data_IF_716514631433
#
_entry.id   IF_716514631433
#
_cell.length_a   1.000
_cell.length_b   1.000
_cell.length_c   1.000
_cell.angle_alpha   90.00
_cell.angle_beta   90.00
_cell.angle_gamma   90.00
#
_symmetry.space_group_name_H-M   'P 1'
#
loop_
_entity.id
_entity.type
_entity.pdbx_description
1 polymer ?
#
# COMPACT_ATOMS: atom_id res chain seq x y z
N UNK A 1 -17.57 -16.11 -31.52
CA UNK A 1 -17.14 -16.74 -30.58
C UNK A 1 -15.81 -16.62 -30.90
N UNK A 2 -15.29 -15.83 -29.33
CA UNK A 2 -14.36 -15.05 -29.59
C UNK A 2 -12.93 -16.18 -29.14
N UNK A 3 -11.85 -15.87 -29.90
CA UNK A 3 -10.94 -16.44 -30.32
C UNK A 3 -9.90 -16.30 -28.89
N UNK A 4 -9.87 -17.08 -28.22
CA UNK A 4 -8.85 -17.23 -26.91
C UNK A 4 -7.42 -17.29 -28.14
N UNK A 5 -6.73 -16.40 -27.11
CA UNK A 5 -5.22 -15.98 -27.59
C UNK A 5 -4.62 -16.92 -26.75
N UNK A 6 -3.70 -17.64 -27.10
CA UNK A 6 -2.38 -18.26 -26.10
C UNK A 6 -1.78 -16.87 -26.10
N UNK A 7 -1.78 -16.69 -24.69
CA UNK A 7 -1.03 -15.71 -24.29
C UNK A 7 0.11 -16.19 -22.55
N UNK A 8 0.76 -15.74 -22.44
CA UNK A 8 2.01 -15.37 -21.54
C UNK A 8 1.60 -14.38 -20.40
N UNK A 9 0.97 -14.58 -19.24
CA UNK A 9 1.15 -13.32 -18.32
C UNK A 9 2.14 -13.76 -17.21
N UNK A 10 2.84 -12.46 -16.91
CA UNK A 10 3.93 -12.29 -15.98
C UNK A 10 3.21 -11.64 -14.86
N UNK A 11 2.92 -11.95 -13.62
CA UNK A 11 2.43 -11.37 -12.20
C UNK A 11 2.83 -10.95 -11.78
N UNK A 12 4.26 -11.36 -11.72
CA UNK A 12 5.15 -10.70 -10.47
C UNK A 12 6.04 -11.14 -10.08
N UNK A 13 6.79 -10.60 -9.64
CA UNK A 13 8.11 -11.24 -8.39
C UNK A 13 7.83 -12.14 -7.43
N UNK A 14 8.00 -13.51 -6.90
CA UNK A 14 8.05 -13.72 -5.81
C UNK A 14 8.17 -13.81 -4.62
N UNK A 15 9.48 -13.41 -4.64
CA UNK A 15 10.26 -12.14 -3.46
C UNK A 15 9.65 -11.01 -3.37
N UNK A 16 8.93 -10.17 -4.44
CA UNK A 16 8.07 -9.48 -3.68
C UNK A 16 6.36 -9.44 -3.14
N UNK A 17 6.42 -10.66 -3.08
CA UNK A 17 4.92 -11.01 -2.29
C UNK A 17 5.14 -10.63 -1.08
N UNK A 18 3.48 -10.37 -0.49
CA UNK A 18 2.96 -9.95 0.87
C UNK A 18 2.57 -11.51 1.43
N UNK A 19 3.12 -12.28 2.44
CA UNK A 19 2.26 -13.42 3.20
C UNK A 19 1.81 -12.89 3.90
N UNK A 20 -0.13 -13.12 4.37
CA UNK A 20 -1.16 -12.75 4.92
C UNK A 20 -1.83 -13.70 5.44
N UNK A 21 -1.66 -14.33 6.81
CA UNK A 21 -2.71 -15.53 6.85
C UNK A 21 -2.51 -16.58 5.80
N UNK A 22 -1.25 -17.15 5.64
CA UNK A 22 -1.27 -18.23 4.84
C UNK A 22 -1.19 -18.26 3.08
N UNK A 23 -2.24 -17.10 2.78
CA UNK A 23 -1.90 -16.68 1.30
C UNK A 23 -1.12 -15.47 1.06
N UNK A 24 -0.79 -15.34 -0.53
CA UNK A 24 0.01 -14.26 -1.13
C UNK A 24 -0.54 -13.60 -1.99
N UNK A 25 0.07 -12.46 -1.97
CA UNK A 25 -0.76 -10.68 -2.11
C UNK A 25 0.50 -10.71 -2.94
N UNK A 26 0.19 -9.69 -4.28
CA UNK A 26 1.23 -8.75 -4.86
C UNK A 26 1.06 -7.39 -3.87
N UNK A 27 1.78 -6.79 -3.84
CA UNK A 27 1.61 -5.32 -3.29
C UNK A 27 1.07 -4.70 -4.20
N UNK A 28 1.62 -4.24 -5.31
CA UNK A 28 1.05 -3.67 -6.46
C UNK A 28 -0.85 -3.80 -6.78
N UNK A 29 -1.08 -4.94 -6.56
CA UNK A 29 -2.74 -5.02 -6.53
C UNK A 29 -3.29 -4.30 -5.63
N UNK A 30 -2.63 -4.47 -4.19
CA UNK A 30 -3.54 -3.55 -3.15
C UNK A 30 -3.06 -2.02 -4.00
N UNK A 31 -1.76 -1.58 -3.65
CA UNK A 31 -1.10 -0.42 -4.41
C UNK A 31 -2.19 -0.16 -5.24
N UNK A 32 -2.39 -0.36 -6.12
CA UNK A 32 -3.47 -0.08 -7.30
C UNK A 32 -4.56 0.56 -6.70
N UNK A 33 -5.25 -0.72 -5.58
CA UNK A 33 -6.57 -0.14 -5.50
C UNK A 33 -6.65 1.23 -4.31
N UNK A 34 -5.66 1.52 -3.94
CA UNK A 34 -5.61 2.79 -2.64
C UNK A 34 -5.50 3.37 -4.05
N UNK A 35 -4.35 3.73 -4.90
CA UNK A 35 -3.76 5.17 -5.39
C UNK A 35 -5.35 5.67 -5.93
N UNK A 36 -6.11 4.84 -6.03
CA UNK A 36 -7.37 5.41 -7.26
C UNK A 36 -8.63 5.62 -6.17
N UNK A 37 -8.54 5.63 -4.97
CA UNK A 37 -9.54 5.96 -4.15
C UNK A 37 -9.88 7.43 -3.65
N UNK A 38 -8.74 7.86 -4.20
CA UNK A 38 -8.51 9.77 -3.93
C UNK A 38 -8.01 10.23 -4.27
N UNK A 39 -7.74 11.51 -5.10
CA UNK A 39 -7.44 12.28 -5.98
C UNK A 39 -6.18 12.69 -5.50
N UNK A 40 -5.92 13.36 -4.56
CA UNK A 40 -4.76 13.58 -3.53
C UNK A 40 -3.75 12.92 -2.97
N UNK A 41 -3.76 11.22 -3.29
CA UNK A 41 -2.77 10.48 -3.07
C UNK A 41 -1.71 10.68 -4.11
N UNK A 42 -0.53 11.02 -3.55
CA UNK A 42 0.52 11.28 -4.76
C UNK A 42 1.08 9.92 -5.06
N UNK A 43 1.01 9.06 -3.94
CA UNK A 43 1.51 7.53 -3.81
C UNK A 43 1.07 6.52 -2.74
N UNK A 44 1.46 5.15 -2.69
CA UNK A 44 1.11 4.78 -1.46
C UNK A 44 2.21 2.99 -1.63
N UNK A 45 2.50 2.64 -0.52
CA UNK A 45 3.14 1.24 -0.39
C UNK A 45 2.66 0.82 0.10
N UNK A 46 2.77 -0.42 0.27
CA UNK A 46 2.08 -1.80 1.75
C UNK A 46 3.40 -2.83 1.98
N UNK A 47 3.01 -2.91 3.31
CA UNK A 47 4.25 -3.98 3.35
C UNK A 47 3.43 -4.89 4.91
N UNK A 48 3.97 -5.84 5.20
CA UNK A 48 4.05 -6.64 6.84
C UNK A 48 4.09 -6.48 7.71
N UNK A 49 3.63 -6.17 8.91
CA UNK A 49 4.71 -6.02 10.34
C UNK A 49 3.97 -7.05 11.45
N UNK A 50 4.60 -8.15 11.48
CA UNK A 50 4.04 -8.81 12.58
C UNK A 50 2.50 -9.54 12.04
N UNK A 51 2.28 -9.79 11.67
CA UNK A 51 0.93 -10.30 10.68
C UNK A 51 -0.17 -9.18 10.43
N UNK A 52 0.50 -7.98 10.53
CA UNK A 52 -0.61 -7.02 10.23
C UNK A 52 -0.28 -6.61 8.90
N UNK A 53 -1.33 -5.91 8.44
CA UNK A 53 -0.97 -5.12 6.89
C UNK A 53 -1.33 -3.88 7.04
N UNK A 54 0.07 -2.68 6.79
CA UNK A 54 0.63 -1.81 6.74
C UNK A 54 0.35 -1.00 5.39
N UNK A 55 -0.14 0.05 4.90
CA UNK A 55 -0.80 1.07 4.04
C UNK A 55 0.17 2.68 4.32
N UNK A 56 0.92 2.74 3.42
CA UNK A 56 1.61 3.68 3.56
C UNK A 56 1.12 4.61 2.68
N UNK A 57 0.70 6.09 2.73
CA UNK A 57 -0.22 6.65 1.88
C UNK A 57 0.64 8.40 1.82
N UNK A 58 1.17 8.26 0.59
CA UNK A 58 1.60 9.92 0.54
C UNK A 58 0.14 11.40 -0.11
N UNK A 59 0.59 11.77 0.88
CA UNK A 59 -0.85 12.84 0.76
C UNK A 59 -0.86 14.38 -0.42
N UNK A 60 -1.13 14.99 -1.22
CA UNK A 60 -1.08 15.75 -1.51
C UNK A 60 -1.81 16.88 -1.19
N UNK A 61 -2.68 17.03 0.14
CA UNK A 61 -3.70 17.39 0.83
C UNK A 61 -3.52 18.03 2.12
N UNK A 62 -4.62 18.42 2.92
CA UNK A 62 -4.59 19.25 4.21
C UNK A 62 -4.66 18.04 5.14
N UNK A 63 -4.35 18.04 6.41
CA UNK A 63 -4.62 16.95 7.45
C UNK A 63 -6.13 16.47 7.81
N UNK A 64 -7.05 17.58 7.40
CA UNK A 64 -8.31 17.36 7.70
C UNK A 64 -8.54 16.01 6.56
N UNK A 65 -8.19 16.23 4.80
CA UNK A 65 -8.27 14.94 4.31
C UNK A 65 -7.60 13.84 4.79
N UNK A 66 -6.40 13.96 5.11
CA UNK A 66 -5.56 13.05 5.72
C UNK A 66 -6.87 11.88 7.03
N UNK A 67 -7.49 12.61 7.39
CA UNK A 67 -8.27 11.44 8.52
C UNK A 67 -9.55 10.85 7.50
N UNK A 68 -10.04 11.86 6.96
CA UNK A 68 -11.03 10.96 5.86
C UNK A 68 -10.37 10.15 5.28
N UNK A 69 -9.36 9.59 4.66
CA UNK A 69 -8.39 8.85 4.08
C UNK A 69 -8.45 7.42 4.74
N UNK A 70 -8.59 7.07 6.23
CA UNK A 70 -8.26 6.43 6.78
C UNK A 70 -9.35 4.96 6.62
N UNK A 71 -10.63 5.53 6.56
CA UNK A 71 -11.75 4.51 6.02
C UNK A 71 -12.06 4.15 4.97
N UNK A 72 -11.20 5.07 4.23
CA UNK A 72 -11.43 5.04 2.27
C UNK A 72 -10.36 3.55 2.07
N UNK A 73 -9.56 4.31 2.81
CA UNK A 73 -7.78 3.19 2.75
C UNK A 73 -8.75 1.90 3.00
N UNK A 74 -8.79 1.49 4.05
CA UNK A 74 -9.54 0.08 5.12
C UNK A 74 -10.42 -0.38 4.57
N UNK A 75 -11.81 0.66 3.77
CA UNK A 75 -12.75 -0.12 2.96
C UNK A 75 -12.36 -0.46 1.74
N UNK A 76 -11.18 0.00 1.05
CA UNK A 76 -11.36 -0.78 -0.67
C UNK A 76 -10.30 -1.82 -0.30
N UNK A 77 -9.52 -2.05 1.02
CA UNK A 77 -8.26 -3.01 0.93
C UNK A 77 -9.61 -3.87 1.19
N UNK A 78 -10.63 -4.10 2.27
CA UNK A 78 -11.44 -5.30 2.32
C UNK A 78 -12.29 -5.39 1.61
N UNK A 79 -12.92 -4.61 0.62
CA UNK A 79 -14.13 -4.98 0.03
C UNK A 79 -13.67 -5.40 -1.37
N UNK A 80 -11.82 -5.29 -2.18
CA UNK A 80 -11.42 -5.83 -3.40
C UNK A 80 -10.59 -6.71 -3.08
N UNK A 81 -10.42 -6.54 -1.70
CA UNK A 81 -8.72 -7.92 -1.50
C UNK A 81 -9.05 -8.89 -0.10
N UNK A 82 -10.25 -8.35 0.03
CA UNK A 82 -10.30 -9.29 1.55
C UNK A 82 -9.40 -9.41 2.23
N UNK A 83 -8.86 -8.10 3.19
CA UNK A 83 -7.63 -7.84 3.79
C UNK A 83 -8.03 -7.17 4.62
N UNK A 84 -8.05 -7.28 6.03
CA UNK A 84 -7.88 -6.41 6.92
C UNK A 84 -6.83 -5.48 7.15
N UNK A 85 -6.76 -4.32 6.88
CA UNK A 85 -5.77 -3.31 7.37
C UNK A 85 -5.46 -2.61 8.55
N UNK A 86 -4.22 -3.07 8.76
CA UNK A 86 -3.56 -3.30 10.71
C UNK A 86 -3.42 -1.19 11.04
N UNK A 87 -2.81 -1.06 9.80
CA UNK A 87 -1.70 0.40 10.65
C UNK A 87 -2.32 1.00 8.93
N UNK A 88 -2.26 2.18 9.01
CA UNK A 88 -2.39 3.26 7.76
C UNK A 88 -1.42 4.37 8.29
N UNK A 89 -0.69 4.79 7.41
CA UNK A 89 0.13 5.76 8.29
C UNK A 89 0.28 6.91 6.58
N UNK A 90 -0.32 7.97 7.19
CA UNK A 90 -0.07 8.89 6.45
C UNK A 90 1.08 10.44 6.40
N UNK A 91 1.51 10.19 5.22
CA UNK A 91 2.95 11.02 5.18
C UNK A 91 2.54 12.10 3.92
N UNK A 92 3.75 12.99 4.05
CA UNK A 92 4.31 13.99 2.94
C UNK A 92 4.49 13.59 1.78
N UNK A 93 4.49 13.79 0.40
CA UNK A 93 4.46 13.49 -0.67
C UNK A 93 6.40 13.64 -0.59
N UNK A 94 6.95 12.29 -1.55
CA UNK A 94 8.54 11.98 -1.32
C UNK A 94 9.08 11.17 -0.27
N UNK A 95 8.46 10.76 0.80
CA UNK A 95 8.76 10.07 1.51
C UNK A 95 8.80 8.53 1.22
N UNK A 96 7.81 7.83 0.14
CA UNK A 96 7.60 6.28 -0.21
C UNK A 96 9.29 6.51 -0.94
N UNK A 97 10.42 5.91 -0.69
CA UNK A 97 11.64 5.82 -1.21
C UNK A 97 11.04 5.13 -2.61
N UNK A 98 11.17 5.34 -4.19
CA UNK A 98 11.54 4.98 -5.30
C UNK A 98 12.69 4.75 -6.29
N UNK A 99 13.46 4.22 -6.75
CA UNK A 99 14.56 3.62 -7.07
C UNK A 99 14.69 4.26 -8.57
N UNK A 100 16.16 4.35 -9.10
CA UNK A 100 16.51 5.06 -10.25
C UNK A 100 15.18 4.77 -11.88
N UNK A 101 14.67 3.06 -11.18
CA UNK A 101 13.64 2.65 -12.14
C UNK A 101 12.50 2.54 -11.92
N UNK A 102 12.33 3.29 -11.08
CA UNK A 102 10.54 3.41 -10.68
C UNK A 102 10.12 2.79 -9.56
N UNK A 103 11.10 1.65 -9.42
CA UNK A 103 10.78 0.60 -8.03
C UNK A 103 10.82 1.07 -6.58
N UNK A 104 9.61 0.95 -6.42
CA UNK A 104 9.02 1.04 -4.64
C UNK A 104 10.05 0.17 -3.96
N UNK A 105 10.68 1.06 -3.21
CA UNK A 105 11.88 0.66 -2.28
C UNK A 105 11.38 0.10 -0.88
N UNK A 106 10.04 -0.65 -0.77
CA UNK A 106 9.08 -1.45 0.27
C UNK A 106 9.91 -1.70 1.63
N UNK A 107 10.79 -2.67 1.52
CA UNK A 107 11.64 -3.02 2.14
C UNK A 107 12.46 -1.69 3.04
N UNK A 108 12.85 -0.79 2.34
CA UNK A 108 13.64 0.38 3.21
C UNK A 108 12.84 1.01 3.72
N UNK A 109 11.41 1.16 3.28
CA UNK A 109 9.90 2.25 3.74
C UNK A 109 9.99 0.93 5.18
N UNK A 110 9.61 -0.06 5.23
CA UNK A 110 9.49 -0.85 6.36
C UNK A 110 10.57 -0.11 7.09
N UNK A 111 11.88 -0.90 7.17
CA UNK A 111 12.92 -0.17 7.70
C UNK A 111 12.53 0.77 8.86
N UNK A 112 12.24 1.89 7.76
CA UNK A 112 12.05 3.68 8.45
C UNK A 112 11.24 3.43 9.02
N UNK A 113 9.79 2.71 8.85
CA UNK A 113 8.81 2.83 9.66
C UNK A 113 9.04 2.00 11.05
N UNK A 114 9.92 0.87 10.76
CA UNK A 114 10.17 0.34 11.84
C UNK A 114 11.17 0.92 13.26
N UNK A 115 12.13 1.63 12.42
CA UNK A 115 12.85 2.42 13.26
C UNK A 115 12.12 4.02 13.52
N UNK A 116 11.36 3.97 13.66
CA UNK A 116 10.34 5.41 13.81
C UNK A 116 11.02 6.54 13.23
N UNK A 117 11.61 6.69 12.18
CA UNK A 117 12.06 7.54 11.03
C UNK A 117 11.16 8.28 10.08
N UNK A 118 10.33 7.58 9.84
CA UNK A 118 9.08 8.42 9.20
C UNK A 118 8.71 9.93 9.98
N UNK A 119 8.59 10.71 9.32
CA UNK A 119 7.56 12.00 10.36
C UNK A 119 5.60 12.15 9.57
N UNK A 120 5.23 11.44 10.35
CA UNK A 120 3.78 10.76 9.41
C UNK A 120 2.48 12.14 9.88
N UNK A 121 2.14 12.59 8.97
CA UNK A 121 1.22 13.32 8.94
C UNK A 121 0.19 12.99 10.27
N UNK A 122 -0.53 11.62 10.16
CA UNK A 122 -1.34 10.60 10.69
C UNK A 122 -0.94 9.31 10.90
N UNK A 123 -1.02 8.89 11.86
CA UNK A 123 -1.61 6.91 11.90
C UNK A 123 -2.29 6.68 12.77
N UNK A 124 -2.99 6.05 11.73
CA UNK A 124 -4.23 5.02 12.30
C UNK A 124 -3.94 3.44 12.98
N UNK A 125 -3.95 2.99 13.90
CA UNK A 125 -4.57 1.91 13.88
C UNK A 125 -5.67 1.29 14.36
N UNK A 126 -6.03 0.06 13.26
CA UNK A 126 -6.95 -0.52 13.69
C UNK A 126 -7.31 -2.26 14.36
N UNK A 127 -7.51 -1.39 15.43
CA UNK A 127 -7.58 -2.27 16.60
C UNK A 127 -8.78 -3.13 16.72
#
# INVERSE_FOLDING_TARGET
>A
MSERHDALYVVGALDETLELRGLRYHPIDIETSVSRIHRSIAECAVFTWTNLLVVVVELCGSEQEALDLVPLVTNVVLEEHYLIVGVVVVVDPGVIPINSRGEKQRMHLRDSFLADQLDPIYVAYNM
#
